data_IF_621275891919
#
_entry.id   IF_621275891919
#
_cell.length_a   1.000
_cell.length_b   1.000
_cell.length_c   1.000
_cell.angle_alpha   90.00
_cell.angle_beta   90.00
_cell.angle_gamma   90.00
#
_symmetry.space_group_name_H-M   'P 1'
#
loop_
_entity.id
_entity.type
_entity.pdbx_description
1 polymer ?
#
# COMPACT_ATOMS: atom_id res chain seq x y z
N UNK A 1 -7.25 62.68 17.43
CA UNK A 1 -6.07 63.38 17.87
C UNK A 1 -5.18 63.13 18.64
N UNK A 2 -4.44 62.94 18.59
CA UNK A 2 -3.13 63.47 18.19
C UNK A 2 -1.71 62.81 17.82
N UNK A 3 -1.43 62.22 16.93
CA UNK A 3 -0.23 62.28 15.47
C UNK A 3 1.28 63.03 16.90
N UNK A 4 2.38 62.55 16.40
CA UNK A 4 3.32 62.83 16.96
C UNK A 4 4.78 62.06 16.05
N UNK A 5 5.25 63.06 15.13
CA UNK A 5 6.43 62.84 14.45
C UNK A 5 7.72 62.87 15.02
N UNK A 6 8.54 61.93 14.49
CA UNK A 6 10.00 61.94 13.95
C UNK A 6 10.61 63.63 14.09
N UNK A 7 11.65 63.46 14.53
CA UNK A 7 13.14 64.23 13.78
C UNK A 7 14.48 63.67 14.19
N UNK A 8 15.34 62.88 13.72
CA UNK A 8 16.35 63.09 12.43
C UNK A 8 17.74 64.12 13.54
N UNK A 9 18.89 63.41 13.49
CA UNK A 9 20.03 64.03 12.72
C UNK A 9 21.33 62.66 13.08
N UNK A 10 21.84 62.54 11.72
CA UNK A 10 22.87 61.53 11.71
C UNK A 10 24.41 62.23 12.28
N UNK A 11 25.31 62.01 12.36
CA UNK A 11 26.81 62.50 12.12
C UNK A 11 27.80 60.93 11.48
N UNK A 12 28.20 61.23 10.76
CA UNK A 12 29.33 60.41 10.50
C UNK A 12 30.76 60.25 11.29
N UNK A 13 31.69 59.09 10.56
CA UNK A 13 33.02 58.81 10.49
C UNK A 13 33.41 57.72 11.23
N UNK A 14 33.89 56.59 10.29
CA UNK A 14 35.10 57.09 8.45
C UNK A 14 36.84 56.25 9.12
N UNK A 15 36.72 55.31 8.49
CA UNK A 15 38.25 54.71 8.52
C UNK A 15 38.53 53.41 8.49
N UNK A 16 39.39 52.30 7.83
CA UNK A 16 39.54 52.15 6.47
C UNK A 16 40.17 51.13 6.50
N UNK A 17 39.91 50.09 5.53
CA UNK A 17 41.21 48.97 4.89
C UNK A 17 41.98 48.52 5.35
N UNK A 18 42.59 47.04 4.87
CA UNK A 18 42.90 46.84 3.81
C UNK A 18 42.28 45.47 3.37
N UNK A 19 42.05 45.26 1.59
CA UNK A 19 42.21 44.08 1.02
C UNK A 19 42.86 43.89 0.29
N UNK A 20 43.42 42.36 -0.22
CA UNK A 20 44.27 41.32 -1.29
C UNK A 20 45.07 41.05 -1.11
N UNK A 21 45.48 39.89 -1.86
CA UNK A 21 45.31 39.46 -3.37
C UNK A 21 44.99 38.38 -3.77
N UNK A 22 44.49 38.15 -5.18
CA UNK A 22 44.38 37.14 -5.74
C UNK A 22 45.74 36.52 -5.96
N UNK A 23 45.93 35.32 -6.59
CA UNK A 23 46.85 34.80 -7.88
C UNK A 23 46.45 33.59 -8.75
N UNK A 24 46.69 34.18 -9.79
CA UNK A 24 46.79 32.92 -11.36
C UNK A 24 47.98 33.01 -11.29
N UNK A 25 48.86 31.99 -11.76
CA UNK A 25 50.20 31.88 -12.76
C UNK A 25 50.04 30.17 -13.13
N UNK A 26 49.95 30.32 -14.47
CA UNK A 26 50.16 29.11 -15.04
C UNK A 26 51.67 28.77 -15.46
N UNK A 27 51.62 27.54 -15.51
CA UNK A 27 52.33 26.72 -16.25
C UNK A 27 52.83 24.46 -16.14
N UNK A 28 52.54 23.86 -16.79
CA UNK A 28 52.85 23.95 -18.24
C UNK A 28 54.31 22.52 -18.05
N UNK A 29 53.62 21.35 -18.86
CA UNK A 29 54.12 20.69 -19.34
C UNK A 29 53.97 19.13 -19.42
N UNK A 30 53.33 18.22 -20.41
CA UNK A 30 53.78 17.81 -21.61
C UNK A 30 54.94 16.24 -21.23
N UNK A 31 54.42 15.21 -21.38
CA UNK A 31 55.29 14.02 -22.13
C UNK A 31 54.06 13.19 -21.84
N UNK A 32 53.35 12.74 -23.20
CA UNK A 32 54.06 11.62 -24.58
C UNK A 32 53.40 10.12 -24.17
N UNK A 33 52.92 10.23 -25.40
CA UNK A 33 51.80 9.32 -25.87
C UNK A 33 53.19 7.44 -25.92
N UNK A 34 52.98 6.68 -25.65
CA UNK A 34 52.65 5.31 -26.47
C UNK A 34 52.67 4.01 -25.96
N UNK A 35 51.78 3.40 -26.78
CA UNK A 35 51.57 1.62 -26.12
C UNK A 35 52.94 0.98 -27.39
N UNK A 36 52.64 -0.16 -27.34
CA UNK A 36 52.12 -1.86 -26.88
C UNK A 36 53.27 -3.10 -26.81
N UNK A 37 53.23 -3.96 -26.02
CA UNK A 37 53.87 -5.66 -26.59
C UNK A 37 52.81 -6.46 -26.03
N UNK A 38 52.03 -7.61 -26.78
CA UNK A 38 52.36 -8.66 -27.45
C UNK A 38 53.23 -9.77 -26.65
N UNK A 39 52.67 -10.86 -26.99
CA UNK A 39 53.32 -12.06 -27.03
C UNK A 39 52.39 -12.96 -25.46
N UNK A 40 51.53 -14.12 -26.35
CA UNK A 40 52.24 -15.20 -27.11
C UNK A 40 52.66 -16.22 -26.13
N UNK A 41 52.38 -17.63 -26.15
CA UNK A 41 51.80 -18.45 -26.99
C UNK A 41 50.84 -19.29 -25.74
N UNK A 42 49.80 -20.65 -26.88
CA UNK A 42 50.29 -21.66 -26.80
C UNK A 42 50.28 -22.89 -25.62
N UNK A 43 50.18 -24.28 -25.47
CA UNK A 43 49.21 -25.12 -26.45
C UNK A 43 49.45 -26.27 -25.89
N UNK A 44 48.49 -27.33 -25.92
CA UNK A 44 48.01 -28.53 -25.11
C UNK A 44 46.86 -29.19 -25.05
N UNK A 45 46.66 -29.85 -26.37
CA UNK A 45 45.69 -30.86 -26.39
C UNK A 45 45.97 -32.15 -25.75
N UNK A 46 45.04 -32.97 -24.70
CA UNK A 46 44.65 -34.13 -25.02
C UNK A 46 43.53 -34.54 -24.64
N UNK A 47 42.82 -35.53 -25.36
CA UNK A 47 41.30 -36.55 -25.35
C UNK A 47 41.78 -37.72 -24.90
N UNK A 48 41.79 -38.71 -24.52
CA UNK A 48 39.78 -39.22 -24.05
C UNK A 48 39.62 -40.03 -23.28
N UNK A 49 38.93 -40.25 -21.81
CA UNK A 49 38.57 -41.42 -21.38
C UNK A 49 36.63 -41.89 -21.49
N UNK A 50 37.00 -43.09 -21.67
CA UNK A 50 35.78 -44.16 -21.94
C UNK A 50 35.67 -44.94 -20.51
N UNK A 51 33.70 -45.14 -20.40
CA UNK A 51 32.91 -46.16 -20.07
C UNK A 51 32.46 -45.54 -18.60
N UNK A 52 31.51 -46.47 -18.71
CA UNK A 52 30.47 -46.40 -17.66
C UNK A 52 28.25 -46.06 -17.77
N UNK A 53 28.36 -46.82 -18.31
CA UNK A 53 27.35 -47.41 -18.27
C UNK A 53 26.39 -48.47 -16.93
N UNK A 54 25.66 -47.42 -15.97
CA UNK A 54 25.13 -48.09 -14.73
C UNK A 54 23.28 -48.07 -14.99
N UNK A 55 22.54 -48.64 -14.83
CA UNK A 55 21.09 -49.13 -15.15
C UNK A 55 20.36 -48.31 -13.62
N UNK A 56 19.36 -47.78 -14.02
CA UNK A 56 18.78 -46.87 -12.78
C UNK A 56 18.29 -47.55 -11.38
N UNK A 57 18.09 -46.95 -10.34
CA UNK A 57 17.06 -46.90 -9.59
C UNK A 57 16.21 -45.47 -9.28
N UNK A 58 14.47 -45.62 -8.63
CA UNK A 58 13.75 -44.91 -8.97
C UNK A 58 13.80 -43.74 -7.92
N UNK A 59 12.53 -42.54 -9.23
CA UNK A 59 12.95 -41.44 -8.48
C UNK A 59 11.07 -41.80 -7.61
N UNK A 60 11.20 -41.71 -6.54
CA UNK A 60 10.09 -41.46 -5.94
C UNK A 60 9.06 -39.96 -6.44
N UNK A 61 7.84 -40.58 -6.72
CA UNK A 61 7.13 -39.02 -6.90
C UNK A 61 6.98 -37.94 -5.91
N UNK A 62 7.51 -36.93 -6.24
CA UNK A 62 7.58 -35.23 -5.90
C UNK A 62 5.97 -35.02 -5.30
N UNK A 63 5.33 -35.40 -4.05
CA UNK A 63 4.03 -34.54 -4.41
C UNK A 63 4.41 -32.96 -4.10
N UNK A 64 4.23 -32.16 -5.73
CA UNK A 64 3.92 -31.34 -5.55
C UNK A 64 2.63 -30.87 -4.94
N UNK A 65 2.79 -29.96 -3.98
CA UNK A 65 1.72 -28.95 -3.44
C UNK A 65 0.89 -28.20 -4.28
N UNK A 66 0.11 -28.87 -4.82
CA UNK A 66 -0.71 -27.87 -6.09
C UNK A 66 -1.41 -26.77 -5.18
N UNK A 67 -0.82 -25.84 -6.08
CA UNK A 67 -1.92 -24.32 -5.65
C UNK A 67 -3.10 -25.21 -5.63
N UNK A 68 -4.71 -24.43 -5.35
CA UNK A 68 -5.18 -24.83 -5.33
C UNK A 68 -5.93 -24.00 -6.79
N UNK A 69 -6.23 -24.54 -7.72
CA UNK A 69 -7.28 -23.86 -8.29
C UNK A 69 -8.11 -23.12 -8.56
N UNK A 70 -8.85 -22.61 -7.91
CA UNK A 70 -10.34 -21.84 -8.27
C UNK A 70 -10.87 -22.76 -9.60
N UNK A 71 -11.57 -23.37 -9.42
CA UNK A 71 -12.09 -23.72 -10.41
C UNK A 71 -13.41 -24.01 -11.29
N UNK A 72 -13.14 -24.13 -13.04
CA UNK A 72 -14.86 -23.32 -13.62
C UNK A 72 -15.63 -24.73 -13.46
N UNK A 73 -16.35 -24.67 -11.83
CA UNK A 73 -17.30 -25.42 -12.15
C UNK A 73 -18.61 -24.47 -11.74
N UNK A 74 -19.60 -24.71 -12.22
CA UNK A 74 -21.17 -23.93 -12.79
C UNK A 74 -21.57 -23.38 -11.62
N UNK A 75 -21.38 -23.84 -10.23
CA UNK A 75 -21.68 -23.74 -9.12
C UNK A 75 -21.13 -22.39 -8.55
N UNK A 76 -19.74 -21.96 -9.28
CA UNK A 76 -18.72 -21.15 -8.93
C UNK A 76 -19.22 -19.66 -9.73
N UNK A 77 -19.78 -20.00 -10.41
CA UNK A 77 -19.76 -18.95 -12.00
C UNK A 77 -20.89 -18.04 -10.95
N UNK A 78 -21.82 -18.63 -10.53
CA UNK A 78 -23.29 -17.89 -9.87
C UNK A 78 -23.19 -16.83 -8.67
N UNK A 79 -21.48 -17.00 -8.03
CA UNK A 79 -20.97 -16.38 -7.28
C UNK A 79 -20.70 -15.11 -7.96
N UNK A 80 -19.94 -15.03 -9.11
CA UNK A 80 -20.08 -13.70 -10.37
C UNK A 80 -20.62 -12.73 -10.69
N UNK A 81 -22.21 -13.45 -10.51
CA UNK A 81 -23.45 -13.14 -11.26
C UNK A 81 -24.19 -12.48 -10.33
N UNK A 82 -23.88 -10.84 -10.37
CA UNK A 82 -24.82 -10.70 -9.00
C UNK A 82 -25.61 -9.55 -9.63
N UNK A 83 -26.95 -8.78 -10.38
CA UNK A 83 -27.18 -7.81 -10.92
C UNK A 83 -27.77 -6.73 -9.53
N UNK A 84 -27.26 -5.48 -9.15
CA UNK A 84 -27.16 -4.62 -8.65
C UNK A 84 -29.20 -4.35 -9.15
N UNK A 85 -29.45 -4.95 -7.75
CA UNK A 85 -31.16 -4.61 -7.43
C UNK A 85 -31.41 -3.31 -6.52
N UNK A 86 -32.41 -2.18 -7.17
CA UNK A 86 -32.13 -1.07 -5.83
C UNK A 86 -33.08 -1.80 -5.21
N UNK A 87 -32.85 -1.17 -3.84
CA UNK A 87 -33.37 -1.21 -2.37
C UNK A 87 -33.68 -2.44 -1.33
N UNK A 88 -33.19 -2.69 -0.85
CA UNK A 88 -33.49 -2.56 0.56
C UNK A 88 -32.44 -1.13 1.81
N UNK A 89 -33.66 -0.65 2.20
CA UNK A 89 -32.61 0.58 3.11
C UNK A 89 -32.13 -0.94 3.80
N UNK A 90 -30.87 -0.94 3.65
CA UNK A 90 -30.05 -1.91 5.14
C UNK A 90 -30.39 -0.52 6.43
N UNK A 91 -30.49 -1.20 7.68
CA UNK A 91 -30.77 0.06 8.94
C UNK A 91 -29.66 1.12 8.62
N UNK A 92 -29.68 2.35 8.44
CA UNK A 92 -28.80 3.13 8.14
C UNK A 92 -27.60 3.29 9.86
N UNK A 93 -26.89 2.88 9.82
CA UNK A 93 -26.17 2.73 11.23
C UNK A 93 -25.83 4.10 11.67
N UNK A 94 -26.81 4.45 12.63
CA UNK A 94 -26.72 5.71 13.69
C UNK A 94 -25.82 5.76 14.39
N UNK A 95 -24.49 6.22 14.35
CA UNK A 95 -23.42 6.62 15.36
C UNK A 95 -24.06 6.59 17.10
N UNK A 96 -23.56 5.77 17.70
CA UNK A 96 -23.87 6.10 18.94
C UNK A 96 -23.07 7.11 19.35
N UNK A 97 -21.87 7.65 18.80
CA UNK A 97 -20.98 8.92 19.08
C UNK A 97 -20.60 9.95 17.73
N UNK A 98 -20.46 11.01 18.31
CA UNK A 98 -19.83 11.94 17.76
C UNK A 98 -18.65 12.12 17.67
N UNK A 99 -17.89 12.75 17.17
CA UNK A 99 -16.26 12.72 17.21
C UNK A 99 -16.02 13.92 18.84
N UNK A 100 -17.04 14.64 18.59
CA UNK A 100 -17.22 15.53 20.52
C UNK A 100 -17.40 15.25 21.52
N UNK A 101 -18.00 13.79 21.32
CA UNK A 101 -18.28 12.83 22.73
C UNK A 101 -16.92 12.06 22.74
N UNK A 102 -15.98 11.93 22.29
CA UNK A 102 -14.66 11.24 22.63
C UNK A 102 -14.17 11.80 23.40
N UNK A 103 -13.75 11.33 24.75
CA UNK A 103 -12.86 12.27 25.89
C UNK A 103 -11.33 12.24 24.63
N UNK A 104 -11.31 13.26 24.51
CA UNK A 104 -9.84 13.47 23.00
C UNK A 104 -9.63 14.74 23.41
N UNK A 105 -8.29 15.38 23.07
CA UNK A 105 -7.95 16.89 23.37
C UNK A 105 -8.72 17.15 22.15
N UNK A 106 -8.66 18.98 22.89
CA UNK A 106 -9.68 19.91 22.40
C UNK A 106 -9.19 20.26 20.60
N UNK A 107 -7.52 20.42 20.30
CA UNK A 107 -7.32 20.84 19.28
C UNK A 107 -7.19 19.50 18.06
N UNK A 108 -7.32 18.30 18.92
CA UNK A 108 -7.37 17.07 17.94
C UNK A 108 -8.58 17.55 17.27
N UNK A 109 -10.06 17.44 17.99
CA UNK A 109 -11.26 17.78 17.90
C UNK A 109 -11.71 18.36 16.69
N UNK A 110 -10.83 19.35 16.86
CA UNK A 110 -10.62 20.78 15.86
C UNK A 110 -10.21 19.90 14.31
N UNK A 111 -9.03 19.34 14.37
CA UNK A 111 -8.36 19.01 13.38
C UNK A 111 -9.35 17.92 12.61
N UNK A 112 -9.67 16.72 13.63
CA UNK A 112 -10.91 15.96 13.00
C UNK A 112 -12.24 16.58 12.25
N UNK A 113 -13.10 17.46 12.33
CA UNK A 113 -13.98 18.68 11.85
C UNK A 113 -12.99 19.31 10.81
N UNK A 114 -11.82 19.64 11.04
CA UNK A 114 -11.14 20.32 9.67
C UNK A 114 -10.73 19.36 8.67
N UNK A 115 -10.91 18.63 8.97
CA UNK A 115 -10.66 17.18 7.78
C UNK A 115 -11.97 16.71 7.22
N UNK A 116 -13.14 17.61 7.78
CA UNK A 116 -14.34 17.00 7.12
C UNK A 116 -15.22 15.45 8.06
N UNK A 117 -14.21 15.21 9.07
CA UNK A 117 -15.09 14.11 9.94
C UNK A 117 -16.29 14.81 10.78
N UNK A 118 -17.13 14.16 10.38
CA UNK A 118 -18.51 15.07 10.94
C UNK A 118 -19.04 14.06 12.39
N UNK A 119 -19.29 12.76 11.86
CA UNK A 119 -19.86 11.38 12.14
C UNK A 119 -18.73 10.78 12.14
N UNK A 120 -18.33 9.75 13.41
CA UNK A 120 -17.75 8.23 12.82
C UNK A 120 -18.78 7.60 11.97
N UNK A 121 -17.94 6.51 11.11
CA UNK A 121 -18.06 5.25 10.68
C UNK A 121 -18.37 4.39 11.53
N UNK A 122 -18.82 2.89 11.48
CA UNK A 122 -19.28 2.27 12.41
C UNK A 122 -18.35 1.57 12.62
N UNK A 123 -16.89 1.89 12.27
CA UNK A 123 -15.59 1.18 12.75
C UNK A 123 -14.95 1.48 13.75
N UNK A 124 -15.19 3.30 13.74
CA UNK A 124 -14.12 3.84 14.48
C UNK A 124 -15.51 4.46 15.76
N UNK A 125 -16.60 4.24 15.18
CA UNK A 125 -17.53 4.42 16.66
C UNK A 125 -17.51 3.39 17.82
N UNK A 126 -17.49 2.47 16.95
CA UNK A 126 -17.00 1.00 17.91
C UNK A 126 -15.74 0.58 18.35
N UNK A 127 -15.01 1.07 17.88
CA UNK A 127 -13.32 0.61 18.16
C UNK A 127 -12.66 2.00 19.14
N UNK A 128 -12.74 3.57 18.65
CA UNK A 128 -12.39 4.13 19.21
C UNK A 128 -12.44 4.76 20.62
N UNK A 129 -13.57 4.38 21.63
CA UNK A 129 -13.86 4.11 23.07
C UNK A 129 -12.67 2.78 23.63
N UNK A 130 -12.73 1.71 22.96
CA UNK A 130 -11.77 0.82 23.22
C UNK A 130 -10.45 1.14 23.83
N UNK A 131 -10.28 1.42 22.00
CA UNK A 131 -8.91 2.34 22.01
C UNK A 131 -7.77 3.31 22.80
N UNK A 132 -8.85 4.06 23.09
CA UNK A 132 -8.75 5.14 24.50
C UNK A 132 -8.81 4.70 25.70
N UNK A 133 -9.00 3.42 26.00
CA UNK A 133 -8.84 3.32 26.84
C UNK A 133 -7.95 2.20 27.29
N UNK A 134 -6.91 2.08 26.00
CA UNK A 134 -5.76 0.88 26.08
C UNK A 134 -5.94 -0.06 25.77
N UNK A 135 -7.11 -1.00 25.71
CA UNK A 135 -7.65 -2.07 25.61
C UNK A 135 -6.76 -2.60 23.91
N UNK A 136 -6.70 -3.95 23.72
CA UNK A 136 -5.92 -4.66 22.80
C UNK A 136 -7.20 -4.45 21.38
N UNK A 137 -7.32 -4.00 20.36
CA UNK A 137 -8.55 -4.31 19.64
C UNK A 137 -8.21 -4.86 18.19
N UNK A 138 -9.14 -5.55 17.89
CA UNK A 138 -9.31 -6.41 16.41
C UNK A 138 -10.22 -5.76 15.77
N UNK A 139 -10.15 -5.11 14.78
CA UNK A 139 -10.98 -4.70 14.12
C UNK A 139 -11.44 -5.31 12.49
N UNK A 140 -12.23 -5.54 12.18
CA UNK A 140 -12.80 -6.58 11.25
C UNK A 140 -13.63 -5.37 10.08
N UNK A 141 -13.02 -4.84 9.33
CA UNK A 141 -13.81 -3.96 8.20
C UNK A 141 -13.51 -3.93 7.00
N UNK A 142 -14.21 -3.69 6.11
CA UNK A 142 -13.67 -3.69 4.60
C UNK A 142 -12.63 -2.10 4.47
N UNK A 143 -12.06 -2.29 3.31
CA UNK A 143 -11.12 -0.82 3.12
C UNK A 143 -11.89 0.03 2.70
N UNK A 144 -11.39 1.39 3.11
CA UNK A 144 -12.45 2.66 2.86
C UNK A 144 -13.16 2.95 4.04
N UNK A 145 -13.98 2.09 5.12
CA UNK A 145 -14.80 2.12 6.05
C UNK A 145 -14.45 3.12 6.92
N UNK A 146 -12.99 4.04 6.78
CA UNK A 146 -12.04 4.85 8.03
C UNK A 146 -11.69 3.82 8.96
N UNK A 147 -10.99 2.87 8.50
CA UNK A 147 -9.84 2.36 9.92
C UNK A 147 -8.69 2.90 9.81
N UNK A 148 -8.08 3.72 9.14
CA UNK A 148 -7.22 4.48 9.48
C UNK A 148 -7.39 5.55 10.59
N UNK A 149 -8.57 6.36 10.25
CA UNK A 149 -8.81 7.28 11.60
C UNK A 149 -8.92 6.54 12.74
N UNK A 150 -10.30 5.19 12.56
CA UNK A 150 -10.57 4.55 13.79
C UNK A 150 -9.12 4.27 14.48
N UNK A 151 -7.87 4.03 14.52
CA UNK A 151 -6.82 4.07 15.51
C UNK A 151 -5.67 5.05 14.93
N UNK A 152 -6.13 6.16 14.32
CA UNK A 152 -4.87 6.99 14.26
C UNK A 152 -5.75 8.19 15.54
N UNK A 153 -6.59 8.74 15.87
CA UNK A 153 -7.66 9.16 16.47
C UNK A 153 -6.97 9.28 17.51
N UNK A 154 -7.33 7.69 18.80
CA UNK A 154 -7.35 7.48 19.63
C UNK A 154 -5.59 7.79 20.09
N UNK A 155 -4.77 6.87 19.33
CA UNK A 155 -3.06 6.70 19.70
C UNK A 155 -2.64 8.17 19.13
N UNK A 156 -3.43 9.06 18.43
CA UNK A 156 -2.75 10.44 18.51
C UNK A 156 -3.21 11.14 20.28
N UNK A 157 -4.19 11.48 20.32
CA UNK A 157 -4.30 11.23 22.16
C UNK A 157 -3.55 10.82 22.97
N UNK A 158 -3.41 9.64 22.65
CA UNK A 158 -2.68 8.72 23.56
C UNK A 158 -1.17 9.78 23.56
N UNK A 159 -0.60 9.75 22.46
CA UNK A 159 0.94 10.67 22.41
C UNK A 159 1.06 11.63 22.91
N UNK A 160 -0.34 12.57 23.07
CA UNK A 160 -0.44 14.07 23.40
C UNK A 160 -0.68 13.80 25.23
N UNK A 161 -1.20 12.71 25.82
CA UNK A 161 -1.20 12.70 27.18
C UNK A 161 -0.35 12.02 27.54
N UNK A 162 0.57 10.99 26.93
CA UNK A 162 2.10 10.29 27.53
C UNK A 162 3.13 10.73 26.73
N UNK A 163 3.53 11.59 27.93
CA UNK A 163 5.22 11.80 27.23
C UNK A 163 6.06 10.78 27.15
N UNK A 164 6.85 10.88 25.73
CA UNK A 164 7.49 9.59 25.56
C UNK A 164 7.13 8.19 24.68
N UNK A 165 5.83 8.29 24.47
CA UNK A 165 4.32 7.26 23.95
C UNK A 165 5.14 7.08 22.57
N UNK A 166 5.45 5.88 21.57
CA UNK A 166 5.46 5.55 20.32
C UNK A 166 5.15 5.02 19.76
N UNK A 167 4.80 5.18 18.80
CA UNK A 167 3.80 4.11 18.08
C UNK A 167 4.39 3.55 16.66
N UNK A 168 4.17 2.50 16.24
CA UNK A 168 4.51 1.62 15.16
C UNK A 168 3.34 1.19 14.27
N UNK A 169 3.35 1.51 13.44
CA UNK A 169 2.43 1.13 12.28
C UNK A 169 2.91 0.11 11.13
N UNK A 170 2.35 -1.03 11.14
CA UNK A 170 2.95 -1.60 9.83
C UNK A 170 1.77 -1.94 8.66
N UNK A 171 2.26 -1.64 7.78
CA UNK A 171 1.27 -1.74 6.88
C UNK A 171 1.89 -2.27 5.35
N UNK A 172 0.66 -3.43 4.54
CA UNK A 172 1.82 -4.42 3.61
C UNK A 172 2.42 -3.69 2.83
N UNK A 173 1.93 -2.40 2.29
CA UNK A 173 2.13 -1.58 1.02
C UNK A 173 2.97 -0.25 1.29
N UNK A 174 3.89 0.28 0.39
CA UNK A 174 4.42 1.58 0.44
C UNK A 174 3.53 2.68 0.67
N UNK A 175 2.72 2.28 -0.61
CA UNK A 175 1.67 3.32 -1.28
C UNK A 175 0.98 3.82 0.15
N UNK A 176 -0.17 2.80 1.27
CA UNK A 176 -0.66 2.65 2.33
C UNK A 176 -0.01 3.18 3.70
N UNK A 177 1.52 3.02 3.60
CA UNK A 177 1.80 3.83 4.81
C UNK A 177 2.34 4.94 4.34
N UNK A 178 1.92 5.63 2.86
CA UNK A 178 2.24 6.92 2.94
C UNK A 178 1.33 7.72 3.07
N UNK A 179 0.09 6.86 2.88
CA UNK A 179 -1.71 7.30 2.71
C UNK A 179 -1.65 7.21 4.40
N UNK A 180 -1.28 6.77 5.46
CA UNK A 180 -1.37 6.43 7.01
C UNK A 180 -0.88 7.92 7.30
N UNK A 181 0.36 7.98 6.62
CA UNK A 181 1.42 9.17 7.29
C UNK A 181 0.67 10.50 6.86
N UNK A 182 0.40 10.39 5.18
CA UNK A 182 -0.73 11.90 5.29
C UNK A 182 -1.93 11.76 6.25
N UNK A 183 -2.56 11.14 6.15
CA UNK A 183 -3.61 11.22 7.22
C UNK A 183 -3.41 11.67 8.92
N UNK A 184 -2.06 10.53 9.06
CA UNK A 184 -1.72 11.14 10.65
C UNK A 184 -1.28 12.69 10.42
N UNK A 185 -0.73 13.22 9.72
CA UNK A 185 -0.11 14.85 9.41
C UNK A 185 -1.13 15.59 9.22
N UNK A 186 -2.72 15.79 8.94
CA UNK A 186 -3.39 16.08 8.72
C UNK A 186 -4.20 16.35 10.60
N UNK A 187 -4.27 15.12 10.89
CA UNK A 187 -4.72 14.98 12.41
C UNK A 187 -4.10 15.64 13.00
N UNK A 188 -2.51 15.34 13.24
CA UNK A 188 -1.89 15.55 14.14
C UNK A 188 -1.02 17.17 13.93
N UNK A 189 -1.72 17.62 12.87
CA UNK A 189 -1.27 19.71 12.34
C UNK A 189 -1.64 20.42 13.90
N UNK A 190 -0.07 20.69 14.21
CA UNK A 190 -0.06 21.46 15.24
C UNK A 190 -0.19 21.61 16.41
N UNK A 191 -0.07 19.44 16.90
CA UNK A 191 0.02 19.19 18.08
C UNK A 191 1.63 18.64 18.65
N UNK A 192 2.81 19.17 17.93
CA UNK A 192 4.17 19.74 18.25
C UNK A 192 4.78 18.23 18.55
N UNK A 193 4.50 17.02 17.61
CA UNK A 193 5.14 15.95 17.29
C UNK A 193 4.53 15.63 15.54
N UNK A 194 5.93 14.44 15.45
CA UNK A 194 5.82 14.01 13.95
C UNK A 194 5.69 12.71 13.11
N UNK A 195 4.91 11.85 12.34
CA UNK A 195 5.18 10.56 11.86
C UNK A 195 6.19 10.93 11.06
N UNK A 196 6.96 9.39 10.89
CA UNK A 196 7.67 9.34 9.58
C UNK A 196 7.30 7.73 8.60
N UNK A 197 8.05 8.10 7.34
CA UNK A 197 7.58 6.74 6.60
C UNK A 197 8.66 5.82 6.45
N UNK A 198 8.65 4.71 6.77
CA UNK A 198 9.78 3.77 6.74
C UNK A 198 9.60 2.52 5.60
N UNK A 199 9.65 2.96 4.13
CA UNK A 199 9.11 1.89 3.65
C UNK A 199 10.52 1.79 2.10
N UNK A 200 10.34 0.32 1.40
CA UNK A 200 11.39 0.28 1.08
C UNK A 200 11.37 0.28 -0.43
N UNK A 201 12.71 0.20 -1.61
CA UNK A 201 12.93 1.34 -2.60
C UNK A 201 12.54 3.20 -2.50
N UNK A 202 12.80 3.16 -1.05
CA UNK A 202 13.66 4.76 -0.89
C UNK A 202 14.84 4.14 -0.62
N UNK A 203 15.48 5.38 -0.25
CA UNK A 203 17.23 5.33 -0.12
C UNK A 203 16.81 5.48 1.46
N UNK A 204 17.33 4.24 2.02
CA UNK A 204 17.55 4.02 3.21
C UNK A 204 18.17 5.37 4.45
N UNK A 205 18.89 5.99 4.00
CA UNK A 205 19.84 7.40 4.96
C UNK A 205 18.83 7.82 5.29
N UNK A 206 18.36 8.75 4.23
CA UNK A 206 17.35 9.52 4.82
C UNK A 206 16.19 9.30 5.50
N UNK A 207 16.15 7.88 6.03
CA UNK A 207 14.82 7.38 6.85
C UNK A 207 15.89 7.01 8.48
N UNK A 208 16.98 6.73 8.17
CA UNK A 208 18.08 6.68 8.95
C UNK A 208 17.79 7.88 9.78
N UNK A 209 17.96 8.95 9.25
CA UNK A 209 18.16 10.53 9.71
C UNK A 209 17.04 10.64 10.22
N UNK A 210 15.76 10.49 9.80
CA UNK A 210 14.65 10.70 10.24
C UNK A 210 14.30 9.78 11.29
N UNK A 211 14.91 8.79 11.49
CA UNK A 211 14.61 7.69 13.23
C UNK A 211 15.28 8.94 14.09
N UNK A 212 16.86 9.79 14.22
CA UNK A 212 17.55 10.15 14.69
C UNK A 212 16.70 11.83 15.78
N UNK A 213 15.86 11.91 14.86
CA UNK A 213 14.78 13.26 15.32
C UNK A 213 13.33 12.59 16.22
N UNK A 214 13.74 11.29 16.84
CA UNK A 214 12.82 10.36 17.59
C UNK A 214 11.40 11.13 17.31
N UNK A 215 10.88 10.13 15.97
CA UNK A 215 9.39 10.45 15.74
C UNK A 215 8.63 9.66 16.99
N UNK A 216 7.63 10.00 17.04
CA UNK A 216 6.23 9.69 17.59
C UNK A 216 5.74 8.31 16.77
N UNK A 217 5.16 8.59 15.82
CA UNK A 217 4.93 7.54 14.89
C UNK A 217 5.99 7.11 13.56
N UNK A 218 6.23 5.65 13.66
CA UNK A 218 6.55 5.37 12.46
C UNK A 218 5.82 4.52 11.86
N UNK A 219 5.92 4.78 10.88
CA UNK A 219 4.87 3.79 9.80
C UNK A 219 5.84 3.07 8.83
N UNK A 220 5.46 2.23 8.46
CA UNK A 220 6.29 1.44 7.43
C UNK A 220 5.83 0.15 7.27
N UNK A 221 6.46 -0.43 5.78
CA UNK A 221 6.21 -2.07 5.14
C UNK A 221 7.24 -3.10 6.25
N UNK A 222 6.76 -3.72 6.72
CA UNK A 222 7.62 -5.15 7.28
C UNK A 222 9.03 -5.03 7.10
N UNK A 223 9.33 -5.07 5.86
CA UNK A 223 11.17 -5.71 5.42
C UNK A 223 11.89 -4.57 5.37
N UNK A 224 11.21 -3.22 5.40
CA UNK A 224 11.81 -2.21 5.41
C UNK A 224 12.31 -1.62 7.78
N UNK A 225 11.21 -1.93 8.35
CA UNK A 225 11.15 -2.03 9.29
C UNK A 225 12.72 -3.00 10.33
N UNK A 226 12.23 -4.14 9.50
CA UNK A 226 13.19 -5.56 9.90
C UNK A 226 14.77 -4.61 9.68
N UNK A 227 14.99 -4.29 8.27
CA UNK A 227 16.00 -3.60 7.48
C UNK A 227 16.52 -2.73 8.45
N UNK A 228 16.12 -1.73 9.01
CA UNK A 228 16.09 -0.46 10.09
C UNK A 228 16.34 -0.97 11.21
N UNK A 229 15.98 -2.01 12.02
CA UNK A 229 15.91 -2.61 12.95
C UNK A 229 17.57 -3.66 13.10
N UNK A 230 17.62 -4.62 11.73
CA UNK A 230 18.85 -5.07 11.68
C UNK A 230 20.18 -4.06 11.87
N UNK A 231 19.98 -3.06 11.25
CA UNK A 231 21.15 -2.12 11.34
C UNK A 231 21.34 -1.18 11.95
N UNK A 232 20.05 -1.33 13.70
CA UNK A 232 20.05 -1.03 14.88
C UNK A 232 19.89 0.62 14.68
N UNK A 233 19.15 1.02 13.61
CA UNK A 233 18.46 2.27 13.29
C UNK A 233 17.29 2.41 14.04
N UNK A 234 16.70 1.50 14.17
CA UNK A 234 14.99 1.45 14.92
C UNK A 234 15.73 0.56 16.08
N UNK A 235 15.40 0.86 17.15
CA UNK A 235 15.34 -0.05 18.74
C UNK A 235 13.74 0.00 18.93
N UNK A 236 13.08 -1.19 18.87
CA UNK A 236 11.77 -1.31 18.85
C UNK A 236 11.35 -1.62 20.24
N UNK A 237 12.44 -1.54 21.48
CA UNK A 237 11.74 -1.72 22.64
C UNK A 237 11.24 -0.56 23.29
N UNK A 238 11.27 0.57 22.41
CA UNK A 238 10.80 2.07 22.97
C UNK A 238 9.44 2.27 22.45
N UNK A 239 8.88 1.60 21.62
CA UNK A 239 7.43 1.31 21.35
C UNK A 239 6.73 1.26 22.17
N UNK A 240 5.31 1.49 22.41
CA UNK A 240 4.48 0.76 23.46
C UNK A 240 3.10 0.68 22.96
N UNK A 241 3.13 0.81 21.76
CA UNK A 241 2.21 0.65 20.77
C UNK A 241 2.18 0.31 19.73
N UNK A 242 1.48 -0.91 19.42
CA UNK A 242 1.74 -1.13 17.64
C UNK A 242 0.06 -1.82 16.86
N UNK A 243 0.61 -1.03 15.81
CA UNK A 243 -1.23 -1.44 14.54
C UNK A 243 -0.21 -2.24 13.71
N UNK A 244 -1.39 -3.16 13.67
CA UNK A 244 -1.03 -3.90 12.34
C UNK A 244 -2.21 -3.60 11.13
N UNK A 245 -2.28 -2.85 10.14
CA UNK A 245 -3.02 -2.50 9.36
C UNK A 245 -2.99 -3.21 7.68
N UNK A 246 -4.44 -3.99 7.71
CA UNK A 246 -4.47 -4.86 6.74
C UNK A 246 -3.44 -5.92 6.78
N UNK A 247 -3.53 -7.02 8.26
CA UNK A 247 -3.06 -7.95 7.94
C UNK A 247 -3.07 -9.03 7.85
N UNK A 248 -4.18 -9.24 7.37
CA UNK A 248 -4.57 -10.08 5.97
C UNK A 248 -4.11 -10.46 4.83
N UNK A 249 -3.54 -8.76 4.08
CA UNK A 249 -2.49 -8.53 2.96
C UNK A 249 -1.27 -8.72 3.48
N UNK A 250 -0.83 -9.07 4.40
CA UNK A 250 0.89 -8.69 4.99
C UNK A 250 1.13 -10.35 5.01
N UNK A 251 0.14 -11.12 5.47
CA UNK A 251 0.31 -12.88 5.24
C UNK A 251 0.46 -12.91 3.90
N UNK A 252 -0.71 -12.81 3.31
CA UNK A 252 -0.91 -13.07 1.77
C UNK A 252 0.49 -12.36 0.74
N UNK A 253 1.36 -11.46 1.54
CA UNK A 253 2.84 -11.33 1.14
C UNK A 253 3.56 -11.60 1.33
N UNK A 254 3.46 -12.86 2.18
CA UNK A 254 4.27 -13.75 3.58
C UNK A 254 5.13 -13.25 3.94
N UNK A 255 4.46 -11.77 4.22
CA UNK A 255 5.28 -11.32 5.71
C UNK A 255 5.62 -11.36 7.22
N UNK A 256 4.55 -12.79 6.96
CA UNK A 256 4.29 -13.60 8.65
C UNK A 256 5.70 -13.68 9.18
N UNK A 257 6.79 -13.93 8.68
CA UNK A 257 8.30 -14.08 9.73
C UNK A 257 8.75 -12.66 10.28
N UNK A 258 8.64 -11.77 9.07
CA UNK A 258 8.97 -10.64 9.64
C UNK A 258 8.60 -10.03 10.34
N UNK A 259 7.21 -9.83 10.39
CA UNK A 259 6.18 -9.56 11.37
C UNK A 259 6.44 -9.99 13.24
N UNK A 260 6.44 -11.35 12.66
CA UNK A 260 6.60 -12.21 13.83
C UNK A 260 8.36 -11.84 14.36
N UNK A 261 9.17 -11.04 13.73
CA UNK A 261 10.14 -10.39 14.16
C UNK A 261 10.33 -9.35 15.02
N UNK A 262 10.02 -7.99 14.11
CA UNK A 262 9.38 -7.23 14.66
C UNK A 262 8.65 -7.29 16.24
N UNK A 263 7.45 -8.28 15.94
CA UNK A 263 7.23 -7.93 17.38
C UNK A 263 7.55 -8.73 18.50
N UNK A 264 8.57 -9.67 18.09
CA UNK A 264 9.63 -9.97 19.25
C UNK A 264 10.74 -9.23 19.56
N UNK A 265 10.62 -8.53 19.20
CA UNK A 265 11.79 -7.35 19.78
C UNK A 265 11.05 -5.90 20.01
N UNK A 266 9.65 -5.89 20.04
CA UNK A 266 9.05 -5.33 20.93
C UNK A 266 8.80 -5.65 22.75
N UNK A 267 8.68 -4.75 23.24
CA UNK A 267 8.00 -4.62 25.09
C UNK A 267 7.12 -5.74 25.09
N UNK A 268 7.03 -6.42 25.65
CA UNK A 268 5.81 -7.77 26.21
C UNK A 268 4.59 -6.76 26.61
N UNK A 269 4.70 -6.17 27.22
CA UNK A 269 3.39 -5.34 27.73
C UNK A 269 3.28 -3.98 26.79
N UNK A 270 2.49 -4.36 25.87
CA UNK A 270 2.66 -2.93 24.75
C UNK A 270 0.51 -2.91 24.27
N UNK A 271 -0.32 -1.75 23.52
CA UNK A 271 -0.99 -1.83 23.30
C UNK A 271 -0.90 -2.26 21.77
N UNK A 272 -1.93 -3.23 21.60
CA UNK A 272 -2.07 -4.10 20.09
C UNK A 272 -3.42 -3.85 19.84
N UNK A 273 -3.07 -2.82 18.44
CA UNK A 273 -4.53 -2.86 17.07
C UNK A 273 -4.51 -3.62 15.65
N UNK A 274 -5.01 -4.38 15.35
CA UNK A 274 -5.05 -5.54 14.40
C UNK A 274 -6.13 -5.07 13.81
N UNK A 275 -5.96 -4.73 12.47
CA UNK A 275 -7.13 -4.44 11.54
C UNK A 275 -6.79 -5.46 10.31
N UNK A 276 -7.85 -6.27 9.97
CA UNK A 276 -8.19 -6.76 8.87
C UNK A 276 -9.15 -6.31 8.41
N UNK A 277 -9.62 -6.64 7.13
CA UNK A 277 -10.52 -7.26 6.13
C UNK A 277 -11.22 -8.52 5.96
N UNK A 278 -10.49 -9.60 6.91
CA UNK A 278 -11.29 -11.02 6.68
C UNK A 278 -10.52 -11.58 8.08
N UNK A 279 -11.11 -13.12 8.60
CA UNK A 279 -10.93 -13.38 9.67
C UNK A 279 -10.67 -14.88 9.49
N UNK A 280 -9.44 -15.04 8.65
CA UNK A 280 -9.30 -16.61 8.09
C UNK A 280 -8.66 -17.03 9.63
N UNK A 281 -8.40 -18.66 9.98
CA UNK A 281 -7.62 -19.21 10.34
C UNK A 281 -6.52 -18.94 10.79
N UNK A 282 -5.39 -18.31 9.64
CA UNK A 282 -4.36 -17.87 9.85
C UNK A 282 -4.37 -16.54 10.80
N UNK A 283 -5.14 -15.61 10.30
CA UNK A 283 -5.41 -14.29 11.19
C UNK A 283 -5.28 -14.78 12.58
N UNK A 284 -6.98 -15.78 12.98
CA UNK A 284 -7.24 -15.71 14.11
C UNK A 284 -5.76 -16.18 15.19
N UNK A 285 -4.83 -16.73 14.47
CA UNK A 285 -3.40 -17.82 15.32
C UNK A 285 -2.94 -16.06 15.24
N UNK A 286 -2.67 -15.22 14.60
CA UNK A 286 -1.92 -14.48 14.78
C UNK A 286 -2.17 -13.31 15.43
N UNK A 287 -3.26 -12.94 15.50
CA UNK A 287 -4.32 -12.26 16.58
C UNK A 287 -4.05 -12.89 18.51
N UNK A 288 -4.15 -14.30 18.91
CA UNK A 288 -3.59 -15.06 19.27
C UNK A 288 -2.35 -14.87 19.79
N UNK A 289 -0.87 -14.72 19.04
CA UNK A 289 0.04 -15.13 19.23
C UNK A 289 0.12 -13.03 19.52
N UNK A 290 -0.33 -12.53 19.16
CA UNK A 290 0.15 -10.70 18.81
C UNK A 290 -0.24 -10.23 20.15
N UNK A 291 -1.75 -10.19 20.43
CA UNK A 291 -2.80 -9.39 21.47
C UNK A 291 -3.22 -10.26 22.37
N UNK A 292 -3.83 -9.28 23.32
CA UNK A 292 -3.78 -10.13 24.97
C UNK A 292 -5.30 -9.78 24.83
N UNK A 293 -5.76 -10.71 25.19
CA UNK A 293 -7.56 -10.47 25.69
C UNK A 293 -8.08 -9.37 24.86
N UNK A 294 -7.93 -9.29 23.55
CA UNK A 294 -8.75 -8.01 22.54
C UNK A 294 -9.96 -7.86 22.53
N UNK A 295 -10.60 -6.78 21.94
CA UNK A 295 -11.73 -6.71 22.11
C UNK A 295 -12.13 -6.88 20.46
N UNK A 296 -12.93 -7.93 20.26
CA UNK A 296 -13.45 -8.02 18.47
C UNK A 296 -14.51 -7.13 17.80
N UNK A 297 -13.78 -6.63 17.12
CA UNK A 297 -15.41 -5.52 16.56
C UNK A 297 -15.21 -5.89 15.05
N UNK A 298 -16.57 -6.87 14.62
CA UNK A 298 -16.92 -6.68 13.74
C UNK A 298 -17.62 -5.62 12.94
N UNK A 299 -17.25 -5.57 11.63
CA UNK A 299 -18.56 -4.32 10.49
C UNK A 299 -19.00 -5.18 9.44
N UNK A 300 -19.56 -5.90 9.85
CA UNK A 300 -20.77 -6.44 8.50
C UNK A 300 -20.46 -5.47 7.35
N UNK A 301 -20.50 -5.27 6.29
CA UNK A 301 -20.36 -4.46 5.22
C UNK A 301 -20.72 -5.96 4.50
N UNK A 302 -21.96 -5.76 3.98
CA UNK A 302 -22.95 -6.32 2.64
C UNK A 302 -21.49 -6.98 1.83
N UNK A 303 -21.31 -8.41 1.55
CA UNK A 303 -20.27 -8.28 0.87
C UNK A 303 -20.04 -7.93 -0.49
N UNK A 304 -20.84 -7.40 -1.08
CA UNK A 304 -20.62 -6.81 -2.46
C UNK A 304 -21.37 -5.46 -2.34
N UNK A 305 -20.82 -4.48 -2.60
CA UNK A 305 -21.58 -3.04 -2.65
C UNK A 305 -22.76 -3.49 -3.58
N UNK A 306 -24.42 -2.79 -2.87
CA UNK A 306 -24.86 -2.97 -3.62
C UNK A 306 -25.17 -1.79 -4.86
N UNK A 307 -24.45 -1.46 -4.90
CA UNK A 307 -24.08 -0.01 -6.06
C UNK A 307 -23.25 -0.79 -7.26
N UNK A 308 -22.57 -1.72 -7.50
CA UNK A 308 -21.98 -2.98 -8.07
C UNK A 308 -23.12 -4.00 -8.98
N UNK A 309 -22.86 -3.89 -10.27
CA UNK A 309 -23.61 -4.79 -11.04
C UNK A 309 -22.18 -5.62 -11.38
N UNK A 310 -22.59 -7.04 -11.51
CA UNK A 310 -22.08 -8.04 -11.50
C UNK A 310 -22.24 -8.58 -12.46
N UNK A 311 -21.17 -9.06 -13.28
CA UNK A 311 -21.67 -9.80 -15.02
C UNK A 311 -20.40 -10.61 -15.09
N UNK A 312 -20.64 -11.91 -15.77
CA UNK A 312 -19.97 -12.61 -16.54
C UNK A 312 -20.23 -12.87 -17.70
N UNK A 313 -18.72 -13.09 -18.65
CA UNK A 313 -18.93 -12.80 -20.20
C UNK A 313 -18.02 -14.54 -20.21
N UNK A 314 -18.89 -14.97 -20.64
CA UNK A 314 -18.32 -16.14 -21.34
C UNK A 314 -17.90 -16.48 -22.73
N UNK A 315 -16.78 -16.61 -22.17
CA UNK A 315 -15.76 -16.73 -23.73
C UNK A 315 -15.55 -18.14 -24.29
N UNK A 316 -16.47 -18.40 -25.62
CA UNK A 316 -16.29 -19.63 -26.01
C UNK A 316 -15.45 -20.21 -26.53
N UNK A 317 -15.28 -21.10 -26.94
CA UNK A 317 -13.77 -22.26 -27.04
C UNK A 317 -13.50 -21.95 -28.63
N UNK A 318 -12.42 -21.36 -28.78
CA UNK A 318 -11.94 -20.74 -30.01
C UNK A 318 -12.06 -19.46 -30.11
N UNK A 319 -12.92 -18.79 -29.57
CA UNK A 319 -12.89 -17.35 -29.23
C UNK A 319 -11.50 -16.54 -28.68
N UNK A 320 -11.22 -15.68 -29.18
CA UNK A 320 -9.68 -14.74 -28.47
C UNK A 320 -10.09 -13.83 -27.48
N UNK A 321 -9.75 -14.81 -25.98
CA UNK A 321 -10.28 -13.78 -25.05
C UNK A 321 -9.36 -12.09 -25.17
N UNK A 322 -8.76 -11.90 -26.01
CA UNK A 322 -7.94 -10.43 -25.76
C UNK A 322 -9.22 -9.37 -27.40
N UNK A 323 -9.28 -10.10 -28.25
CA UNK A 323 -11.17 -9.53 -28.89
C UNK A 323 -11.68 -8.97 -28.37
N UNK A 324 -12.41 -10.42 -27.31
CA UNK A 324 -13.27 -9.43 -26.52
C UNK A 324 -13.17 -8.74 -25.58
N UNK A 325 -12.11 -8.09 -24.90
CA UNK A 325 -11.75 -7.44 -24.37
C UNK A 325 -11.08 -5.59 -24.73
N UNK A 326 -11.05 -5.85 -26.16
CA UNK A 326 -11.01 -4.52 -26.89
C UNK A 326 -12.29 -4.17 -27.10
N UNK A 327 -13.47 -5.23 -27.74
CA UNK A 327 -14.18 -4.94 -28.18
C UNK A 327 -15.31 -4.36 -26.94
N UNK A 328 -15.13 -4.44 -25.69
CA UNK A 328 -15.65 -4.06 -24.50
C UNK A 328 -14.85 -2.33 -24.41
N UNK A 329 -13.77 -2.18 -24.52
CA UNK A 329 -13.04 -1.10 -23.92
C UNK A 329 -13.40 0.18 -25.15
N UNK A 330 -14.02 -0.39 -26.15
CA UNK A 330 -14.00 0.46 -27.28
C UNK A 330 -15.24 1.07 -27.28
N UNK A 331 -16.48 0.37 -26.24
CA UNK A 331 -17.99 1.07 -26.22
C UNK A 331 -17.40 2.04 -25.51
N UNK A 332 -18.83 2.58 -25.44
CA UNK A 332 -18.37 4.34 -25.11
C UNK A 332 -18.76 4.41 -23.32
N UNK A 333 -19.19 3.44 -22.76
CA UNK A 333 -19.38 3.25 -20.96
C UNK A 333 -18.26 3.15 -20.48
N UNK A 334 -17.00 2.34 -20.79
CA UNK A 334 -15.73 2.09 -20.87
C UNK A 334 -14.65 3.61 -20.90
N UNK A 335 -15.27 4.70 -19.78
CA UNK A 335 -14.65 5.34 -19.87
C UNK A 335 -13.63 5.54 -19.00
N UNK A 336 -13.32 5.01 -17.82
CA UNK A 336 -12.13 4.21 -16.93
C UNK A 336 -12.50 3.12 -16.48
N UNK A 337 -11.61 2.26 -17.18
CA UNK A 337 -11.47 0.90 -16.64
C UNK A 337 -10.14 0.36 -16.15
N UNK A 338 -10.32 -0.91 -15.42
CA UNK A 338 -9.28 -1.62 -14.25
C UNK A 338 -9.12 -3.00 -14.84
N UNK A 339 -8.25 -3.48 -15.75
CA UNK A 339 -8.22 -4.65 -15.89
C UNK A 339 -7.15 -5.81 -15.24
N UNK A 340 -8.02 -6.83 -14.90
CA UNK A 340 -6.87 -7.26 -13.51
C UNK A 340 -6.51 -8.34 -14.10
N UNK A 341 -5.25 -9.03 -14.47
CA UNK A 341 -4.61 -9.68 -14.91
C UNK A 341 -4.08 -11.05 -13.96
N UNK A 342 -3.37 -12.09 -14.33
CA UNK A 342 -2.48 -12.99 -12.88
C UNK A 342 -1.65 -12.67 -13.25
N UNK A 343 -0.55 -12.74 -14.01
CA UNK A 343 0.83 -12.36 -14.39
C UNK A 343 1.44 -11.36 -14.56
N UNK A 344 2.49 -10.54 -13.76
CA UNK A 344 2.75 -9.76 -14.52
C UNK A 344 3.23 -9.10 -15.97
N UNK A 345 3.98 -10.40 -16.88
CA UNK A 345 4.30 -10.54 -18.18
C UNK A 345 3.17 -10.28 -19.09
N UNK A 346 1.88 -10.99 -18.21
CA UNK A 346 0.53 -10.94 -18.95
C UNK A 346 0.49 -9.66 -18.84
N UNK A 347 0.11 -8.94 -17.66
CA UNK A 347 -0.48 -7.82 -17.76
C UNK A 347 0.02 -6.41 -18.31
N UNK A 348 1.71 -6.58 -18.12
CA UNK A 348 2.51 -5.66 -19.48
C UNK A 348 2.02 -5.75 -20.97
N UNK A 349 2.10 -7.40 -21.41
CA UNK A 349 1.78 -7.63 -22.49
C UNK A 349 0.46 -6.93 -23.01
N UNK A 350 -0.77 -7.14 -21.90
CA UNK A 350 -2.00 -6.53 -22.84
C UNK A 350 -2.25 -4.95 -22.78
N UNK A 351 -1.03 -4.77 -21.65
CA UNK A 351 -1.02 -3.13 -21.90
C UNK A 351 -0.42 -2.35 -23.21
N UNK A 352 0.78 -3.50 -23.65
CA UNK A 352 1.23 -3.03 -25.23
C UNK A 352 0.48 -3.62 -26.30
N UNK A 353 -0.01 -4.33 -26.50
CA UNK A 353 -1.04 -4.59 -27.63
C UNK A 353 -2.89 -3.83 -27.35
N UNK A 354 -3.08 -3.30 -26.11
CA UNK A 354 -3.75 -2.27 -26.30
C UNK A 354 -3.52 -0.65 -26.78
N UNK A 355 -2.41 -0.70 -26.48
CA UNK A 355 -1.49 0.55 -26.15
C UNK A 355 -1.35 0.58 -28.65
N UNK A 356 -1.10 -0.54 -29.05
CA UNK A 356 -0.70 -0.73 -30.54
C UNK A 356 -2.20 -0.75 -31.24
N UNK A 357 -3.64 -0.90 -30.34
CA UNK A 357 -4.56 -0.68 -30.73
C UNK A 357 -5.44 0.58 -30.58
N UNK A 358 -4.48 1.38 -30.56
CA UNK A 358 -4.52 2.84 -30.23
C UNK A 358 -5.73 2.75 -28.35
N UNK A 359 -5.66 1.91 -28.00
CA UNK A 359 -6.11 2.20 -26.37
C UNK A 359 -5.17 2.65 -25.55
N UNK A 360 -5.82 3.76 -25.30
CA UNK A 360 -4.87 4.56 -24.31
C UNK A 360 -4.17 3.80 -22.71
N UNK A 361 -3.57 2.63 -22.55
CA UNK A 361 -3.60 2.36 -21.74
C UNK A 361 -2.03 1.91 -20.86
N UNK A 362 -2.04 1.74 -19.61
CA UNK A 362 -0.77 1.49 -18.74
C UNK A 362 -0.88 0.35 -17.32
N UNK A 363 0.42 -0.32 -17.70
CA UNK A 363 0.20 -1.56 -16.64
C UNK A 363 0.99 -1.26 -15.53
N UNK A 364 -0.03 -1.50 -14.23
CA UNK A 364 1.19 -1.71 -13.14
C UNK A 364 1.21 -3.08 -12.60
N UNK A 365 2.35 -3.57 -12.32
CA UNK A 365 2.63 -4.66 -11.31
C UNK A 365 4.16 -4.65 -10.98
N UNK A 366 4.25 -5.89 -10.02
CA UNK A 366 5.54 -5.61 -8.97
C UNK A 366 7.10 -5.23 -9.38
N UNK A 367 7.23 -6.16 -10.59
CA UNK A 367 8.06 -5.65 -11.57
C UNK A 367 8.71 -4.31 -11.71
N UNK A 368 7.44 -3.44 -11.76
CA UNK A 368 7.87 -1.77 -11.77
C UNK A 368 8.27 -1.03 -10.71
N UNK A 369 9.56 -0.11 -11.43
CA UNK A 369 9.98 0.90 -10.24
C UNK A 369 9.22 1.41 -9.76
N UNK A 370 8.80 2.00 -8.81
CA UNK A 370 8.00 3.08 -7.80
C UNK A 370 7.60 4.13 -8.34
N UNK A 371 8.44 4.62 -9.24
CA UNK A 371 8.67 5.97 -9.96
C UNK A 371 7.56 5.82 -10.76
N UNK A 372 7.89 4.78 -11.82
CA UNK A 372 7.16 4.14 -12.96
C UNK A 372 5.30 3.53 -12.92
N UNK A 373 5.36 3.09 -11.26
CA UNK A 373 3.89 3.09 -10.67
C UNK A 373 3.54 4.58 -10.39
N UNK A 374 4.23 5.48 -9.70
CA UNK A 374 3.55 6.38 -9.19
C UNK A 374 3.03 7.30 -10.70
N UNK A 375 3.68 7.15 -11.83
CA UNK A 375 3.62 7.91 -13.23
C UNK A 375 2.51 7.43 -13.71
N UNK A 376 2.13 6.31 -13.83
CA UNK A 376 1.23 5.20 -14.46
C UNK A 376 0.26 5.84 -13.41
N UNK A 377 -0.51 5.91 -12.47
CA UNK A 377 -1.22 6.34 -11.89
C UNK A 377 -1.62 7.42 -11.65
N UNK A 378 -0.81 8.30 -11.61
CA UNK A 378 -1.02 10.00 -11.96
C UNK A 378 -1.50 10.00 -13.75
N UNK A 379 -1.04 9.71 -14.83
CA UNK A 379 -1.41 9.27 -15.99
C UNK A 379 -2.80 8.92 -16.02
N UNK A 380 -3.09 7.99 -15.38
CA UNK A 380 -4.66 7.52 -15.21
C UNK A 380 -5.67 8.44 -14.23
N UNK A 381 -5.04 9.12 -13.11
CA UNK A 381 -6.04 10.00 -12.43
C UNK A 381 -6.08 11.17 -13.16
N UNK A 382 -5.26 11.67 -13.89
CA UNK A 382 -5.25 12.74 -14.51
C UNK A 382 -6.08 12.52 -16.36
N UNK A 383 -6.47 11.26 -16.27
CA UNK A 383 -7.15 10.94 -17.49
C UNK A 383 -6.96 10.46 -18.76
N UNK A 384 -5.62 11.05 -19.16
CA UNK A 384 -4.47 10.79 -20.00
C UNK A 384 -4.44 8.99 -20.66
N UNK A 385 -4.44 8.12 -19.79
CA UNK A 385 -4.77 6.76 -20.19
C UNK A 385 -6.14 6.58 -19.15
N UNK A 386 -7.20 5.81 -20.49
CA UNK A 386 -8.56 4.98 -20.29
C UNK A 386 -8.51 4.05 -19.50
N UNK A 387 -7.43 2.95 -19.66
CA UNK A 387 -7.19 1.47 -18.81
C UNK A 387 -6.13 1.74 -18.00
N UNK A 388 -6.40 1.22 -16.86
CA UNK A 388 -5.58 -0.05 -16.42
C UNK A 388 -5.07 -0.81 -16.33
N UNK A 389 -4.20 -1.39 -16.42
CA UNK A 389 -4.17 -3.35 -16.54
C UNK A 389 -3.39 -3.39 -15.48
N UNK A 390 -3.43 -4.52 -14.38
CA UNK A 390 -3.15 -4.70 -13.26
C UNK A 390 -2.99 -6.21 -12.28
N UNK A 391 -1.84 -6.24 -12.01
CA UNK A 391 -2.02 -7.86 -10.93
C UNK A 391 -2.32 -7.42 -9.72
N UNK A 392 -2.94 -8.45 -9.28
CA UNK A 392 -4.03 -8.14 -7.47
C UNK A 392 -2.96 -7.47 -6.45
N UNK A 393 -1.80 -7.99 -6.31
CA UNK A 393 -0.10 -7.75 -5.56
C UNK A 393 -0.34 -5.84 -6.04
N UNK A 394 -0.34 -5.31 -7.05
CA UNK A 394 0.19 -4.02 -7.43
C UNK A 394 -1.22 -3.29 -7.57
N UNK A 395 -2.29 -3.57 -7.37
CA UNK A 395 -3.41 -2.92 -7.53
C UNK A 395 -3.57 -2.52 -6.19
N UNK A 396 -3.83 -3.67 -5.07
CA UNK A 396 -3.61 -3.48 -3.63
C UNK A 396 -2.78 -2.51 -2.80
N UNK A 397 -3.61 -1.61 -2.37
CA UNK A 397 -3.14 -0.67 -1.45
C UNK A 397 -2.82 0.80 -2.13
N UNK A 398 -3.10 0.86 -3.80
CA UNK A 398 -2.94 2.01 -4.36
C UNK A 398 -4.31 2.60 -4.22
N UNK A 399 -4.26 4.15 -3.92
CA UNK A 399 -5.14 4.92 -4.12
C UNK A 399 -5.58 5.13 -5.65
N UNK A 400 -6.46 3.96 -6.12
CA UNK A 400 -6.94 4.40 -7.54
C UNK A 400 -7.88 4.66 -7.48
N UNK A 401 -8.72 5.74 -7.93
CA UNK A 401 -9.56 6.48 -8.23
C UNK A 401 -11.05 5.68 -8.56
N UNK A 402 -12.05 6.23 -7.93
CA UNK A 402 -13.49 5.31 -8.50
C UNK A 402 -13.47 4.86 -10.54
N UNK A 403 -13.19 4.37 -10.25
CA UNK A 403 -13.71 3.50 -12.29
C UNK A 403 -15.01 3.27 -12.32
N UNK A 404 -15.16 3.28 -13.42
CA UNK A 404 -16.37 2.71 -14.15
C UNK A 404 -16.52 1.51 -14.28
N UNK A 405 -15.67 0.87 -14.78
CA UNK A 405 -15.53 -0.75 -14.97
C UNK A 405 -14.46 -1.39 -14.35
N UNK A 406 -15.02 -2.39 -13.55
CA UNK A 406 -13.56 -3.69 -13.50
C UNK A 406 -13.58 -4.54 -14.03
N UNK A 407 -12.70 -4.94 -14.70
CA UNK A 407 -12.89 -6.73 -15.58
C UNK A 407 -11.73 -6.92 -15.31
N UNK A 408 -12.08 -8.60 -14.73
CA UNK A 408 -11.28 -9.66 -14.12
C UNK A 408 -11.49 -10.02 -15.87
N UNK A 409 -10.15 -10.10 -16.24
CA UNK A 409 -9.61 -10.38 -17.86
C UNK A 409 -9.13 -11.77 -16.81
N UNK A 410 -8.27 -12.16 -16.19
CA UNK A 410 -8.60 -13.35 -15.89
C UNK A 410 -8.70 -13.85 -14.22
N UNK A 411 -9.78 -15.05 -13.52
CA UNK A 411 -9.98 -15.54 -12.54
C UNK A 411 -8.86 -14.86 -11.35
N UNK A 412 -10.36 -14.06 -10.32
CA UNK A 412 -8.87 -14.25 -9.09
C UNK A 412 -8.76 -15.62 -8.60
N UNK A 413 -7.54 -15.48 -7.58
CA UNK A 413 -7.54 -16.77 -7.17
C UNK A 413 -7.76 -17.39 -5.81
N UNK A 414 -8.97 -16.14 -5.29
CA UNK A 414 -9.64 -16.38 -4.18
C UNK A 414 -10.84 -15.19 -4.64
N UNK A 415 -12.15 -15.73 -3.54
CA UNK A 415 -13.39 -14.91 -3.72
C UNK A 415 -13.09 -13.31 -3.06
N UNK A 416 -11.72 -13.49 -1.94
CA UNK A 416 -11.80 -11.91 -1.64
C UNK A 416 -10.60 -11.18 -2.26
N UNK A 417 -9.65 -12.02 -3.10
CA UNK A 417 -9.22 -11.21 -4.32
C UNK A 417 -10.25 -10.43 -5.27
N UNK A 418 -11.60 -11.25 -5.96
CA UNK A 418 -12.82 -10.89 -6.41
C UNK A 418 -13.26 -9.82 -5.86
N UNK A 419 -13.72 -9.58 -4.37
CA UNK A 419 -14.60 -8.19 -3.60
C UNK A 419 -13.29 -7.10 -3.25
N UNK A 420 -12.07 -7.55 -3.82
CA UNK A 420 -11.22 -6.39 -3.62
C UNK A 420 -11.13 -5.75 -5.02
N UNK A 421 -11.05 -6.84 -5.70
CA UNK A 421 -10.78 -5.75 -7.44
C UNK A 421 -11.77 -4.75 -7.81
N UNK A 422 -13.59 -5.69 -7.54
CA UNK A 422 -14.99 -5.68 -7.79
C UNK A 422 -14.87 -3.61 -6.97
N UNK A 423 -14.39 -3.99 -5.66
CA UNK A 423 -14.36 -2.92 -4.70
C UNK A 423 -13.53 -1.27 -5.17
N UNK A 424 -13.40 -1.45 -6.20
CA UNK A 424 -12.68 -0.38 -7.05
C UNK A 424 -13.40 0.44 -8.29
N UNK A 425 -14.31 -0.21 -8.45
CA UNK A 425 -15.58 0.33 -8.91
C UNK A 425 -16.70 0.73 -7.77
N UNK A 426 -18.00 0.99 -7.85
CA UNK A 426 -18.60 1.93 -7.47
C UNK A 426 -18.64 2.44 -5.60
N UNK A 427 -17.87 3.28 -5.74
CA UNK A 427 -17.27 4.20 -4.39
C UNK A 427 -18.31 5.58 -4.97
N UNK A 428 -18.84 6.26 -3.98
CA UNK A 428 -19.65 7.64 -3.25
C UNK A 428 -20.80 7.84 -4.36
N UNK A 429 -21.49 6.88 -4.16
CA UNK A 429 -22.93 7.03 -4.61
C UNK A 429 -23.08 6.68 -6.15
N UNK A 430 -21.80 6.39 -6.96
CA UNK A 430 -22.18 5.65 -8.34
C UNK A 430 -21.85 4.50 -8.61
N UNK A 431 -22.81 4.12 -9.72
CA UNK A 431 -22.66 3.21 -9.65
C UNK A 431 -21.48 2.73 -10.87
N UNK A 432 -21.51 1.11 -10.52
CA UNK A 432 -19.95 0.04 -10.49
C UNK A 432 -20.71 -0.73 -11.64
N UNK A 433 -19.91 -1.26 -13.34
CA UNK A 433 -19.87 -2.57 -13.41
C UNK A 433 -18.66 -3.49 -13.13
N UNK A 434 -18.39 -4.49 -13.05
CA UNK A 434 -17.93 -5.43 -12.86
C UNK A 434 -18.09 -7.27 -13.76
N UNK A 435 -17.07 -6.35 -14.48
CA UNK A 435 -17.15 -7.71 -15.48
C UNK A 435 -16.12 -9.27 -15.23
N UNK A 436 -16.47 -10.07 -15.30
CA UNK A 436 -15.51 -11.42 -14.98
C UNK A 436 -15.37 -12.47 -16.43
N UNK A 437 -14.52 -12.09 -16.88
CA UNK A 437 -14.04 -13.47 -18.13
C UNK A 437 -13.90 -14.74 -18.01
N UNK A 438 -15.25 -15.78 -18.06
CA UNK A 438 -14.65 -17.32 -17.79
C UNK A 438 -14.53 -17.74 -19.03
N UNK A 439 -13.88 -18.70 -18.93
CA UNK A 439 -13.80 -19.43 -20.43
C UNK A 439 -14.84 -20.82 -20.45
N UNK A 440 -15.33 -21.01 -21.49
CA UNK A 440 -16.67 -22.56 -21.49
C UNK A 440 -15.48 -24.00 -21.88
N UNK A 441 -15.76 -24.86 -21.16
CA UNK A 441 -15.15 -26.05 -21.54
C UNK A 441 -15.45 -26.33 -23.21
#
# INVERSE_FOLDING_TARGET
MQVGRWNHQSTAGGSSRPSRPSRDTRGGSSYASRPPARGGASCGRSRPGSGGSYNGRGRAPSRGRGFGVFGEAEHEIAKFTNKSVVTTEEPVFVPEHKFADFDINAHLKANILAKGYNLPTPIQDKSIPHALLGQDVVGLAATGTGKTAAFLIPLIDKVMKQNGERVLIMAPTRELAVQIEKELAGFAKGLGFRGMVAVGGAAIGPQISQLRHDPAFVIGTPGRLKDLMERKALVLTEFGTVVLDEADRMLDMGFIDDMRTIMSKMRKERHTLFFSATMSHEIEKLVGEFLNSPVVISVKTTDTPSTIDQDVVRIERGQDKFQILVELLRKPEFSRALVFGRTKHGVERIAKDLSRLHIHSESIHGNKTHGARIRALEAFKAGKVSVLVATDVAARGLDIPAVSHVINYDLPSTYEDYVHRIGRTGRADKKGKALTFVQGR
#
